data_IF_382207397936
#
_entry.id   IF_382207397936
#
_cell.length_a   1.000
_cell.length_b   1.000
_cell.length_c   1.000
_cell.angle_alpha   90.00
_cell.angle_beta   90.00
_cell.angle_gamma   90.00
#
_symmetry.space_group_name_H-M   'P 1'
#
loop_
_entity.id
_entity.type
_entity.pdbx_description
1 polymer ?
#
# COMPACT_ATOMS: atom_id res chain seq x y z
N UNK A 1 -7.48 0.16 -6.14
CA UNK A 1 -8.63 0.75 -6.56
C UNK A 1 -8.28 2.28 -7.42
N UNK A 2 -6.35 2.61 -7.57
CA UNK A 2 -6.05 3.34 -8.38
C UNK A 2 -5.35 3.09 -9.52
N UNK A 3 -4.61 1.60 -9.37
CA UNK A 3 -3.84 1.22 -10.10
C UNK A 3 -4.66 -0.06 -11.27
N UNK A 4 -5.69 -0.62 -10.37
CA UNK A 4 -7.01 -1.68 -10.56
C UNK A 4 -7.53 -0.95 -11.42
N UNK A 5 -7.58 -1.55 -13.10
CA UNK A 5 -8.73 -1.42 -13.87
C UNK A 5 -9.81 -1.82 -13.36
N UNK A 6 -10.91 -1.28 -13.70
CA UNK A 6 -12.43 -1.68 -13.04
C UNK A 6 -13.07 -2.99 -13.62
N UNK A 7 -12.43 -3.42 -14.34
CA UNK A 7 -12.19 -5.10 -14.34
C UNK A 7 -11.92 -6.55 -13.69
N UNK A 8 -11.12 -5.88 -12.70
CA UNK A 8 -10.93 -6.87 -11.95
C UNK A 8 -11.55 -6.99 -10.49
N UNK A 9 -12.62 -5.95 -9.85
CA UNK A 9 -13.33 -5.87 -9.03
C UNK A 9 -14.86 -6.39 -9.34
N UNK A 10 -15.15 -7.36 -10.50
CA UNK A 10 -16.36 -8.05 -10.65
C UNK A 10 -17.63 -7.79 -9.87
N UNK A 11 -18.02 -6.13 -9.48
CA UNK A 11 -19.14 -5.54 -9.35
C UNK A 11 -19.35 -4.50 -9.72
N UNK A 12 -20.64 -4.27 -10.79
CA UNK A 12 -21.56 -3.40 -11.30
C UNK A 12 -20.98 -1.91 -10.78
N UNK A 13 -20.71 -0.96 -11.57
CA UNK A 13 -20.38 -0.10 -11.69
C UNK A 13 -22.00 1.19 -11.14
N UNK A 14 -21.76 1.90 -10.77
CA UNK A 14 -22.72 2.68 -10.17
C UNK A 14 -23.68 2.83 -9.33
N UNK A 15 -23.34 2.28 -7.89
CA UNK A 15 -23.73 2.90 -6.50
C UNK A 15 -23.69 2.94 -5.07
N UNK A 16 -23.40 3.73 -4.53
CA UNK A 16 -23.20 4.23 -3.24
C UNK A 16 -21.73 4.63 -3.52
N UNK A 17 -21.67 5.91 -3.44
CA UNK A 17 -21.66 7.12 -2.34
C UNK A 17 -19.40 6.68 -3.13
N UNK A 18 -19.06 7.74 -3.73
CA UNK A 18 -18.17 8.92 -2.86
C UNK A 18 -17.93 9.06 -1.41
N UNK A 19 -17.74 8.15 -0.82
CA UNK A 19 -17.01 7.98 0.16
C UNK A 19 -15.58 8.99 -0.03
N UNK A 20 -15.87 10.52 0.89
CA UNK A 20 -14.71 11.65 0.52
C UNK A 20 -13.30 10.75 1.46
N UNK A 21 -12.90 9.75 1.55
CA UNK A 21 -12.31 9.07 1.93
C UNK A 21 -10.84 9.72 0.56
N UNK A 22 -10.28 10.62 1.88
CA UNK A 22 -9.01 11.44 1.51
C UNK A 22 -8.05 10.15 1.53
N UNK A 23 -7.67 9.51 0.62
CA UNK A 23 -6.64 8.60 -0.12
C UNK A 23 -5.25 9.05 -0.02
N UNK A 24 -4.01 8.51 0.33
CA UNK A 24 -2.49 8.81 0.06
C UNK A 24 -2.59 9.41 -1.38
N UNK A 25 -3.37 8.29 -2.56
CA UNK A 25 -3.12 9.10 -4.13
C UNK A 25 -3.98 10.54 -4.40
N UNK A 26 -5.01 10.19 -3.93
CA UNK A 26 -5.84 11.73 -3.87
C UNK A 26 -5.59 12.52 -3.07
N UNK A 27 -4.58 12.83 -2.14
CA UNK A 27 -4.39 14.13 -1.80
C UNK A 27 -3.23 14.19 -1.99
N UNK A 28 -1.98 13.44 -1.88
CA UNK A 28 -0.70 13.80 -2.35
C UNK A 28 0.05 13.28 -3.40
N UNK A 29 -0.88 12.72 -4.73
CA UNK A 29 -0.60 12.29 -5.75
C UNK A 29 0.14 10.98 -5.60
N UNK A 30 0.19 9.91 -7.03
CA UNK A 30 0.33 8.61 -6.63
C UNK A 30 2.22 8.43 -6.67
N UNK A 31 2.78 9.71 -7.34
CA UNK A 31 4.41 9.39 -7.05
C UNK A 31 4.66 9.87 -5.53
N UNK A 32 4.18 10.82 -4.77
CA UNK A 32 4.22 11.08 -3.49
C UNK A 32 3.50 9.79 -2.86
N UNK A 33 2.89 9.32 -3.02
CA UNK A 33 2.31 8.36 -2.36
C UNK A 33 2.91 6.85 -2.77
N UNK A 34 3.52 7.04 -3.73
CA UNK A 34 4.78 5.89 -3.68
C UNK A 34 6.28 5.71 -2.68
N UNK A 35 6.57 7.15 -2.58
CA UNK A 35 7.32 7.54 -2.10
C UNK A 35 6.78 7.19 -0.31
N UNK A 36 6.35 8.06 0.09
CA UNK A 36 5.80 7.71 1.53
C UNK A 36 5.28 6.30 1.94
N UNK A 37 4.92 5.18 1.04
CA UNK A 37 5.14 3.91 0.86
C UNK A 37 6.26 3.23 1.11
N UNK A 38 7.26 3.57 0.41
CA UNK A 38 8.85 3.24 0.29
C UNK A 38 9.44 4.07 1.77
N UNK A 39 8.85 4.97 2.25
CA UNK A 39 9.27 5.35 3.48
C UNK A 39 8.96 4.52 4.55
N UNK A 40 7.79 4.61 4.87
CA UNK A 40 6.96 4.02 5.66
C UNK A 40 7.23 2.14 6.15
N UNK A 41 7.66 1.64 4.58
CA UNK A 41 8.22 0.42 4.28
C UNK A 41 9.31 0.12 5.70
N UNK A 42 10.34 1.08 4.83
CA UNK A 42 11.93 1.14 5.47
C UNK A 42 11.75 1.45 7.38
N UNK A 43 10.69 2.31 7.44
CA UNK A 43 10.74 2.60 9.06
C UNK A 43 10.20 1.06 9.38
N UNK A 44 9.49 0.52 8.94
CA UNK A 44 9.10 -0.96 9.62
C UNK A 44 10.32 -1.68 9.83
N UNK A 45 10.53 -2.24 8.49
CA UNK A 45 11.91 -2.81 8.40
C UNK A 45 13.26 -2.55 9.61
N UNK A 46 13.21 -0.98 9.99
CA UNK A 46 13.82 -0.58 10.54
C UNK A 46 13.41 -1.25 11.96
N UNK A 47 12.44 -1.21 12.36
CA UNK A 47 11.84 -1.70 13.90
C UNK A 47 11.62 -2.50 14.13
N UNK A 48 12.35 -3.87 12.74
CA UNK A 48 11.98 -5.15 12.25
C UNK A 48 13.56 -5.63 13.18
N UNK A 49 14.91 -4.65 13.09
CA UNK A 49 15.89 -5.05 13.07
C UNK A 49 16.37 -6.33 14.58
N UNK A 50 15.91 -5.39 15.47
CA UNK A 50 16.06 -5.97 16.79
C UNK A 50 15.27 -7.53 17.05
N UNK A 51 14.56 -7.90 16.44
CA UNK A 51 14.31 -9.25 16.21
C UNK A 51 15.10 -10.28 15.31
N UNK A 52 16.28 -10.09 14.74
CA UNK A 52 16.96 -10.28 13.98
C UNK A 52 16.30 -11.43 13.03
N UNK A 53 16.96 -12.35 13.34
CA UNK A 53 16.10 -13.83 12.17
C UNK A 53 14.71 -14.25 12.85
N UNK A 54 14.08 -13.68 13.88
CA UNK A 54 12.89 -14.17 14.44
C UNK A 54 11.50 -13.22 13.57
N UNK A 55 12.44 -11.80 12.93
CA UNK A 55 11.59 -10.92 12.58
C UNK A 55 11.64 -10.98 11.08
N UNK A 56 12.60 -12.40 9.96
CA UNK A 56 12.43 -12.07 8.66
C UNK A 56 11.26 -12.62 8.10
N UNK A 57 10.10 -13.09 8.76
CA UNK A 57 8.60 -13.25 7.82
C UNK A 57 8.06 -12.02 8.08
N UNK A 58 8.10 -10.87 8.82
CA UNK A 58 7.34 -9.71 8.76
C UNK A 58 8.31 -8.83 7.62
N UNK A 59 9.82 -8.64 8.03
CA UNK A 59 10.12 -8.12 6.58
C UNK A 59 9.90 -8.64 5.39
N UNK A 60 10.13 -9.78 5.16
CA UNK A 60 9.04 -9.92 3.82
C UNK A 60 7.70 -9.57 3.57
N UNK A 61 6.67 -9.78 4.20
CA UNK A 61 5.64 -8.93 4.34
C UNK A 61 5.81 -7.62 4.06
N UNK A 62 6.59 -6.80 5.00
CA UNK A 62 6.87 -5.47 4.30
C UNK A 62 7.16 -5.25 3.14
N UNK A 63 8.24 -5.55 2.70
CA UNK A 63 8.84 -5.74 1.09
C UNK A 63 7.51 -6.04 0.23
N UNK A 64 7.16 -7.70 0.37
CA UNK A 64 5.61 -7.38 -0.47
C UNK A 64 4.42 -6.45 -0.83
N UNK A 65 4.59 -6.09 0.22
CA UNK A 65 3.05 -4.88 0.60
C UNK A 65 3.81 -3.65 -0.27
N UNK A 66 5.37 -3.41 0.00
CA UNK A 66 5.56 -1.99 -1.26
C UNK A 66 5.44 -2.40 -2.69
N UNK A 67 6.20 -3.53 -3.06
CA UNK A 67 6.60 -4.26 -4.79
C UNK A 67 5.48 -4.79 -5.11
N UNK A 68 3.95 -5.49 -4.12
CA UNK A 68 2.82 -5.84 -5.05
C UNK A 68 2.30 -4.71 -6.19
N UNK A 69 2.26 -4.78 -7.28
CA UNK A 69 1.76 -4.28 -8.24
C UNK A 69 0.13 -4.82 -8.31
N UNK A 70 -0.84 -4.05 -8.07
CA UNK A 70 -2.33 -4.13 -8.36
C UNK A 70 -2.91 -3.55 -9.10
#
# INVERSE_FOLDING_TARGET
>A
DVTQSTEMLGKTAGKDEAVHKATYPSVIGLGKSRKEAAKLTKAAMDSLQPLGRKGARLQQIAAYLLEREY
#
